data_IF_584342079272
#
_entry.id   IF_584342079272
#
_cell.length_a   1.000
_cell.length_b   1.000
_cell.length_c   1.000
_cell.angle_alpha   90.00
_cell.angle_beta   90.00
_cell.angle_gamma   90.00
#
_symmetry.space_group_name_H-M   'P 1'
#
loop_
_entity.id
_entity.type
_entity.pdbx_description
1 polymer ?
#
# COMPACT_ATOMS: atom_id res chain seq x y z
N UNK A 1 -16.19 -19.41 12.94
CA UNK A 1 -16.44 -19.29 11.24
C UNK A 1 -15.30 -19.69 10.83
N UNK A 2 -14.82 -20.91 9.74
CA UNK A 2 -14.00 -21.50 9.21
C UNK A 2 -13.07 -20.39 8.25
N UNK A 3 -12.21 -20.02 8.77
CA UNK A 3 -10.84 -19.11 7.47
C UNK A 3 -11.12 -19.61 6.71
N UNK A 4 -11.58 -18.96 5.91
CA UNK A 4 -11.50 -19.26 4.21
C UNK A 4 -9.71 -19.26 3.39
N UNK A 5 -8.88 -18.63 3.75
CA UNK A 5 -7.58 -18.64 4.22
C UNK A 5 -6.64 -19.11 5.06
N UNK A 6 -5.61 -19.17 4.87
CA UNK A 6 -4.30 -19.23 5.36
C UNK A 6 -3.67 -18.55 5.49
N UNK A 7 -2.90 -17.57 6.28
CA UNK A 7 -1.64 -16.31 6.04
C UNK A 7 -0.19 -16.71 6.40
N UNK A 8 0.69 -16.71 5.60
CA UNK A 8 2.01 -16.59 6.14
C UNK A 8 2.53 -15.44 5.47
N UNK A 9 3.44 -15.13 6.86
CA UNK A 9 4.42 -14.19 6.52
C UNK A 9 5.56 -14.22 6.73
N UNK A 10 6.06 -13.47 5.43
CA UNK A 10 7.58 -13.48 5.55
C UNK A 10 7.97 -11.77 5.60
N UNK A 11 9.51 -11.43 6.21
CA UNK A 11 10.03 -10.43 6.30
C UNK A 11 11.75 -10.60 5.86
N UNK A 12 12.05 -9.48 5.20
CA UNK A 12 13.19 -8.95 4.93
C UNK A 12 13.76 -7.50 5.12
N UNK A 13 14.57 -7.62 6.09
CA UNK A 13 15.59 -6.07 5.88
C UNK A 13 16.76 -6.26 4.99
N UNK A 14 16.58 -4.90 4.20
CA UNK A 14 17.62 -4.15 3.02
C UNK A 14 18.06 -3.22 3.31
N UNK A 15 19.78 -2.79 2.88
CA UNK A 15 19.55 -1.38 2.32
C UNK A 15 19.13 -0.69 1.28
N UNK A 16 18.22 0.34 1.58
CA UNK A 16 17.59 1.20 0.75
C UNK A 16 18.25 1.57 -0.47
N UNK A 17 19.70 1.60 -0.73
CA UNK A 17 20.44 1.53 -1.62
C UNK A 17 20.40 0.22 -2.72
N UNK A 18 20.68 -0.81 -1.67
CA UNK A 18 20.41 -2.13 -2.64
C UNK A 18 19.50 -2.36 -2.99
N UNK A 19 18.42 -2.46 -2.53
CA UNK A 19 16.45 -2.56 -2.53
C UNK A 19 16.59 -1.77 -3.79
N UNK A 20 16.97 -0.33 -4.23
CA UNK A 20 17.04 0.45 -5.40
C UNK A 20 17.72 -0.01 -7.11
N UNK A 21 19.09 -0.59 -6.22
CA UNK A 21 20.19 -0.80 -7.45
C UNK A 21 19.66 -2.02 -7.50
N UNK A 22 19.35 -3.32 -6.98
CA UNK A 22 18.75 -4.64 -7.70
C UNK A 22 17.52 -4.74 -8.30
N UNK A 23 16.54 -3.91 -7.45
CA UNK A 23 15.13 -4.24 -7.60
C UNK A 23 14.31 -3.16 -7.90
N UNK A 24 15.06 -2.00 -8.34
CA UNK A 24 13.95 -1.02 -9.10
C UNK A 24 14.57 -0.44 -10.65
N UNK A 25 13.17 -0.44 -11.29
CA UNK A 25 13.43 -0.28 -12.87
C UNK A 25 12.33 0.70 -13.19
N UNK A 26 12.31 1.69 -12.93
CA UNK A 26 11.09 2.95 -12.89
C UNK A 26 10.85 3.31 -14.26
N UNK A 27 11.67 2.93 -15.36
CA UNK A 27 11.42 3.22 -16.66
C UNK A 27 10.46 2.15 -17.22
N UNK A 28 10.96 1.05 -16.61
CA UNK A 28 10.18 -0.26 -17.15
C UNK A 28 8.46 -0.02 -16.37
N UNK A 29 8.87 -0.16 -15.16
CA UNK A 29 7.56 -0.06 -14.46
C UNK A 29 7.03 0.85 -14.48
N UNK A 30 6.95 2.40 -14.63
CA UNK A 30 5.75 3.28 -15.16
C UNK A 30 5.39 3.15 -16.69
N UNK A 31 5.71 2.06 -17.48
CA UNK A 31 5.20 1.75 -18.33
C UNK A 31 3.99 0.92 -18.30
N UNK A 32 4.09 0.06 -17.59
CA UNK A 32 3.21 -1.02 -16.64
C UNK A 32 1.70 0.35 -16.17
N UNK A 33 2.41 1.02 -15.21
CA UNK A 33 1.39 1.91 -14.65
C UNK A 33 0.35 2.70 -15.71
N UNK A 34 0.91 3.35 -16.77
CA UNK A 34 0.61 3.90 -17.65
C UNK A 34 -0.72 2.89 -18.34
N UNK A 35 -0.83 1.53 -18.27
CA UNK A 35 -1.97 1.34 -18.69
C UNK A 35 -2.74 0.44 -17.88
N UNK A 36 -2.79 1.22 -16.55
CA UNK A 36 -3.63 0.90 -15.09
C UNK A 36 -4.12 2.13 -15.07
N UNK A 37 -5.90 1.85 -15.33
CA UNK A 37 -6.95 2.76 -15.09
C UNK A 37 -6.73 3.70 -13.69
N UNK A 38 -6.24 3.23 -12.83
CA UNK A 38 -5.59 4.38 -11.40
C UNK A 38 -4.61 5.34 -11.98
N UNK A 39 -3.77 4.85 -13.34
CA UNK A 39 -2.50 5.83 -13.38
C UNK A 39 -3.03 6.94 -13.58
N UNK A 40 -2.71 8.65 -12.68
CA UNK A 40 -3.20 10.09 -13.25
C UNK A 40 -4.68 10.33 -12.41
N UNK A 41 -4.98 9.09 -11.80
CA UNK A 41 -6.52 8.85 -11.17
C UNK A 41 -6.88 8.47 -9.53
N UNK A 42 -5.29 8.42 -8.88
CA UNK A 42 -5.44 8.21 -7.43
C UNK A 42 -4.32 8.55 -6.96
N UNK A 43 -4.30 9.41 -5.89
CA UNK A 43 -3.00 9.69 -5.28
C UNK A 43 -2.11 8.56 -4.81
N UNK A 44 -2.28 7.60 -4.53
CA UNK A 44 -1.39 6.50 -4.34
C UNK A 44 -0.76 5.77 -5.55
N UNK A 45 -0.82 6.24 -6.65
CA UNK A 45 -0.18 5.91 -8.18
C UNK A 45 0.38 7.15 -8.81
N UNK A 46 1.25 6.41 -9.57
CA UNK A 46 2.02 7.76 -10.65
C UNK A 46 0.70 8.20 -11.87
N UNK A 47 1.48 9.50 -12.38
CA UNK A 47 2.28 9.91 -11.94
C UNK A 47 2.93 10.79 -10.87
N UNK A 48 3.92 10.99 -10.38
CA UNK A 48 4.30 11.68 -9.03
C UNK A 48 4.74 13.09 -9.50
N UNK A 49 4.58 14.19 -8.07
CA UNK A 49 5.09 15.20 -9.09
C UNK A 49 6.55 15.87 -8.28
N UNK A 50 7.15 14.56 -7.81
CA UNK A 50 8.44 14.95 -7.25
C UNK A 50 9.55 13.44 -7.50
N UNK A 51 10.62 13.53 -7.73
CA UNK A 51 11.66 12.13 -8.02
C UNK A 51 11.34 11.33 -6.81
N UNK A 52 10.86 10.50 -7.90
CA UNK A 52 10.93 8.96 -6.72
C UNK A 52 12.02 8.35 -6.16
N UNK A 53 13.15 8.49 -6.86
CA UNK A 53 14.54 8.20 -6.47
C UNK A 53 15.23 8.69 -5.32
N UNK A 54 15.54 10.48 -5.48
CA UNK A 54 15.26 11.26 -4.01
C UNK A 54 14.74 10.94 -3.47
N UNK A 55 13.64 10.99 -3.54
CA UNK A 55 12.34 10.88 -2.29
C UNK A 55 12.99 9.10 -1.25
N UNK A 56 12.91 8.20 -1.85
CA UNK A 56 13.83 6.61 -1.42
C UNK A 56 14.95 7.22 -0.43
N UNK A 57 15.98 7.80 -1.57
CA UNK A 57 16.92 8.37 -0.95
C UNK A 57 16.99 8.68 0.79
N UNK A 58 16.35 9.35 0.97
CA UNK A 58 16.07 9.81 1.93
C UNK A 58 16.14 8.91 3.29
N UNK A 59 15.73 7.07 3.15
CA UNK A 59 15.84 6.64 3.91
C UNK A 59 16.87 5.37 3.60
N UNK A 60 17.30 5.06 5.06
CA UNK A 60 18.97 4.09 4.91
C UNK A 60 18.20 2.44 4.84
N UNK A 61 17.19 2.25 5.47
CA UNK A 61 16.69 1.09 5.81
C UNK A 61 14.90 0.50 5.06
N UNK A 62 15.06 -0.31 4.62
CA UNK A 62 13.76 -0.72 4.01
C UNK A 62 13.21 -2.45 4.62
N UNK A 63 12.05 -2.11 5.46
CA UNK A 63 12.12 -3.57 6.08
C UNK A 63 10.74 -3.93 5.31
N UNK A 64 10.69 -5.41 4.72
CA UNK A 64 9.86 -5.67 3.47
C UNK A 64 9.02 -6.81 4.07
N UNK A 65 7.93 -6.92 3.94
CA UNK A 65 6.92 -7.91 4.32
C UNK A 65 6.33 -8.40 2.94
N UNK A 66 6.11 -9.50 2.85
CA UNK A 66 5.35 -10.20 2.14
C UNK A 66 4.56 -11.46 2.53
N UNK A 67 2.92 -11.42 1.89
CA UNK A 67 1.81 -11.73 2.78
C UNK A 67 1.24 -12.39 1.73
N UNK A 68 1.64 -14.02 2.36
CA UNK A 68 0.72 -15.24 1.12
C UNK A 68 -0.36 -15.36 2.02
N UNK A 69 -1.34 -15.31 0.76
CA UNK A 69 -2.92 -15.81 1.27
C UNK A 69 -3.15 -17.05 0.29
N UNK A 70 -3.50 -17.98 0.57
CA UNK A 70 -3.64 -19.37 0.80
C UNK A 70 -5.01 -19.90 0.89
N UNK A 71 -5.70 -19.65 -0.55
CA UNK A 71 -7.72 -20.18 -0.14
C UNK A 71 -7.21 -21.68 0.30
N UNK A 72 -8.11 -21.71 0.91
CA UNK A 72 -8.60 -23.22 1.39
C UNK A 72 -9.54 -23.99 0.30
N UNK A 73 -10.62 -23.48 0.11
CA UNK A 73 -11.10 -23.41 -1.34
C UNK A 73 -10.29 -23.49 -2.79
N UNK A 74 -10.35 -24.36 -3.49
CA UNK A 74 -9.88 -24.92 -4.74
C UNK A 74 -10.53 -24.42 -5.89
N UNK A 75 -9.83 -23.67 -7.04
CA UNK A 75 -10.81 -23.39 -8.35
C UNK A 75 -11.61 -22.03 -8.16
N UNK A 76 -11.07 -21.46 -7.60
CA UNK A 76 -11.64 -19.86 -7.04
C UNK A 76 -12.16 -19.05 -8.25
N UNK A 77 -12.78 -18.66 -8.88
CA UNK A 77 -12.82 -17.69 -9.48
C UNK A 77 -11.94 -16.48 -9.80
N UNK A 78 -11.51 -16.00 -10.76
CA UNK A 78 -10.57 -14.76 -10.64
C UNK A 78 -11.18 -13.52 -10.14
N UNK A 79 -11.93 -12.93 -10.24
CA UNK A 79 -13.31 -12.17 -9.79
C UNK A 79 -13.19 -11.81 -8.41
N UNK A 80 -13.40 -13.06 -7.92
CA UNK A 80 -13.31 -13.21 -6.56
C UNK A 80 -11.66 -12.23 -5.35
N UNK A 81 -10.77 -12.52 -6.14
CA UNK A 81 -9.68 -11.98 -6.11
C UNK A 81 -9.84 -11.03 -4.75
N UNK A 82 -10.57 -9.68 -5.39
CA UNK A 82 -10.47 -8.31 -4.27
C UNK A 82 -11.49 -9.18 -2.60
N UNK A 83 -12.25 -10.04 -2.90
CA UNK A 83 -12.79 -10.92 -1.81
C UNK A 83 -11.63 -11.24 -0.64
N UNK A 84 -11.01 -11.83 -1.29
CA UNK A 84 -9.83 -12.67 -0.43
C UNK A 84 -8.70 -11.80 -0.11
N UNK A 85 -8.20 -10.77 -0.85
CA UNK A 85 -7.00 -9.61 -1.02
C UNK A 85 -7.39 -8.52 0.33
N UNK A 86 -9.01 -7.85 0.05
CA UNK A 86 -9.03 -7.21 0.97
C UNK A 86 -8.95 -6.77 2.10
N UNK A 87 -9.57 -7.95 2.90
CA UNK A 87 -9.34 -8.26 4.59
C UNK A 87 -7.77 -7.83 4.66
N UNK A 88 -6.82 -8.79 4.12
CA UNK A 88 -5.30 -8.56 4.43
C UNK A 88 -4.48 -7.38 4.28
N UNK A 89 -5.15 -6.70 3.02
CA UNK A 89 -4.50 -5.50 2.65
C UNK A 89 -5.01 -4.59 3.80
N UNK A 90 -6.23 -4.55 4.11
CA UNK A 90 -6.46 -3.54 5.16
C UNK A 90 -6.04 -3.63 6.70
N UNK A 91 -5.21 -5.02 6.96
CA UNK A 91 -4.60 -5.24 8.46
C UNK A 91 -3.14 -5.32 8.07
N UNK A 92 -2.59 -5.13 6.84
CA UNK A 92 -1.36 -4.83 6.42
C UNK A 92 -0.74 -3.26 6.63
N UNK A 93 -2.13 -2.39 5.82
CA UNK A 93 -2.08 -1.13 5.74
C UNK A 93 -2.08 -0.26 7.31
N UNK A 94 -3.09 -0.47 8.17
CA UNK A 94 -3.12 -0.48 9.37
C UNK A 94 -1.61 -0.53 10.55
N UNK A 95 -1.46 -1.72 10.22
CA UNK A 95 -0.26 -2.14 10.50
C UNK A 95 1.32 -1.00 10.44
N UNK A 96 1.17 -1.56 8.89
CA UNK A 96 2.50 -0.43 8.51
C UNK A 96 2.33 1.03 8.70
N UNK A 97 0.98 1.49 9.21
CA UNK A 97 0.84 3.10 9.44
C UNK A 97 0.97 3.26 11.11
N UNK A 98 1.25 2.18 12.04
CA UNK A 98 1.44 1.90 12.84
C UNK A 98 2.98 1.67 13.35
N UNK A 99 3.26 1.35 12.57
CA UNK A 99 5.38 1.16 12.14
C UNK A 99 5.83 2.53 11.69
N UNK A 100 4.81 3.28 11.08
CA UNK A 100 5.63 4.65 10.27
C UNK A 100 5.58 5.32 11.19
N UNK A 101 4.49 5.53 12.08
CA UNK A 101 4.47 6.29 13.53
C UNK A 101 5.12 5.92 14.50
N UNK A 102 5.36 4.81 14.46
CA UNK A 102 6.39 4.13 15.76
C UNK A 102 8.24 4.78 15.63
N UNK A 103 8.26 4.16 14.24
CA UNK A 103 9.37 4.06 14.43
C UNK A 103 10.05 5.35 12.84
N UNK A 104 9.27 6.35 12.63
CA UNK A 104 9.29 6.82 11.34
C UNK A 104 9.15 6.39 9.85
N UNK A 105 9.64 7.14 9.00
CA UNK A 105 10.37 6.96 8.02
C UNK A 105 8.74 7.09 6.94
N UNK A 106 8.63 6.17 5.87
CA UNK A 106 7.49 5.65 4.70
C UNK A 106 6.95 4.45 4.46
N UNK A 107 6.25 4.40 4.80
CA UNK A 107 4.90 2.90 4.39
C UNK A 107 4.65 3.03 3.05
N UNK A 108 4.90 1.57 2.30
CA UNK A 108 4.46 1.56 1.29
C UNK A 108 3.28 -0.08 1.37
N UNK A 109 1.73 0.43 1.41
CA UNK A 109 1.06 -0.42 1.74
C UNK A 109 0.14 -1.18 0.72
N UNK A 110 0.39 -0.32 -0.17
CA UNK A 110 -0.68 -0.20 -1.28
C UNK A 110 -0.73 -1.45 -2.10
N UNK A 111 -2.21 -1.91 -2.67
CA UNK A 111 -1.95 -2.86 -3.70
C UNK A 111 -3.24 -2.53 -4.34
N UNK A 112 -3.32 -2.47 -5.69
CA UNK A 112 -4.67 -2.12 -6.90
C UNK A 112 -5.10 -0.35 -6.04
N UNK A 113 -6.43 -0.59 -6.27
CA UNK A 113 -7.30 0.88 -6.22
C UNK A 113 -7.48 0.87 -4.86
N UNK A 114 -7.25 2.61 -4.39
CA UNK A 114 -7.46 3.52 -3.14
C UNK A 114 -8.70 2.83 -2.35
N UNK A 115 -8.66 2.36 -1.00
CA UNK A 115 -9.76 2.43 -0.33
C UNK A 115 -10.58 3.10 0.47
N UNK A 116 -9.85 4.12 0.59
CA UNK A 116 -10.35 5.52 1.50
C UNK A 116 -11.61 6.12 0.78
N UNK A 117 -11.69 5.83 -0.34
CA UNK A 117 -13.00 7.24 -0.96
C UNK A 117 -14.10 5.83 -1.28
N UNK A 118 -14.95 6.33 -1.20
CA UNK A 118 -16.06 5.92 -1.36
C UNK A 118 -15.93 5.39 -3.24
N UNK A 119 -16.48 4.62 -3.49
CA UNK A 119 -17.18 3.77 -4.73
C UNK A 119 -16.34 4.73 -6.44
N UNK A 120 -15.81 5.42 -6.09
CA UNK A 120 -15.79 6.21 -7.85
C UNK A 120 -14.73 7.42 -7.87
N UNK A 121 -14.56 8.16 -7.05
CA UNK A 121 -13.50 9.20 -6.98
C UNK A 121 -12.52 9.79 -6.16
N UNK A 122 -11.48 9.69 -6.85
CA UNK A 122 -10.58 10.20 -5.82
C UNK A 122 -10.64 11.51 -6.13
N UNK A 123 -10.36 12.24 -5.20
CA UNK A 123 -10.28 14.03 -5.27
C UNK A 123 -9.11 14.50 -6.37
N UNK A 124 -7.78 13.26 -6.75
CA UNK A 124 -7.40 13.35 -7.80
C UNK A 124 -7.91 14.27 -9.74
N UNK A 125 -8.86 12.90 -9.21
CA UNK A 125 -9.33 13.46 -10.64
C UNK A 125 -9.76 14.80 -11.50
N UNK A 126 -10.17 15.22 -10.24
CA UNK A 126 -10.72 16.66 -9.91
C UNK A 126 -9.65 17.44 -9.53
N UNK A 127 -8.84 17.19 -9.25
CA UNK A 127 -7.34 18.25 -9.52
C UNK A 127 -7.30 19.00 -7.67
N UNK A 128 -7.72 18.15 -7.17
CA UNK A 128 -8.28 18.48 -5.39
C UNK A 128 -7.17 17.72 -4.26
N UNK A 129 -6.76 17.65 -3.30
CA UNK A 129 -5.90 17.29 -2.65
C UNK A 129 -6.66 15.73 -2.07
N UNK A 130 -5.88 15.04 -1.74
CA UNK A 130 -6.31 13.62 -0.95
C UNK A 130 -6.94 14.33 -0.55
N UNK A 131 -8.29 13.31 0.27
CA UNK A 131 -9.17 13.86 1.39
C UNK A 131 -8.22 12.68 2.44
N UNK A 132 -7.73 12.01 2.75
CA UNK A 132 -7.07 10.71 3.61
C UNK A 132 -5.84 11.19 3.21
N UNK A 133 -4.95 12.07 3.41
CA UNK A 133 -3.67 12.19 3.35
C UNK A 133 -2.42 11.64 4.23
N UNK A 134 -2.77 11.45 5.46
CA UNK A 134 -2.59 10.37 6.37
C UNK A 134 -2.66 9.08 6.38
N UNK A 135 -3.40 8.70 5.33
CA UNK A 135 -3.89 6.83 5.37
C UNK A 135 -3.02 6.04 4.25
N UNK A 136 -3.54 7.04 2.78
CA UNK A 136 -2.84 6.54 1.59
C UNK A 136 -1.51 6.42 1.47
N UNK A 137 -1.25 5.36 1.28
CA UNK A 137 0.20 5.03 1.18
C UNK A 137 0.47 4.56 -0.48
N UNK A 138 1.51 5.30 -1.35
CA UNK A 138 1.94 4.08 -2.60
C UNK A 138 1.96 2.54 -2.59
N UNK A 139 2.28 2.13 -3.57
CA UNK A 139 3.06 0.59 -3.26
C UNK A 139 4.07 0.58 -3.95
N UNK A 140 4.87 -0.18 -3.74
CA UNK A 140 6.18 -0.36 -4.22
C UNK A 140 6.56 -0.31 -5.67
N UNK A 141 5.84 -0.94 -6.23
CA UNK A 141 5.17 -1.06 -7.84
C UNK A 141 5.71 0.60 -8.46
N UNK A 142 4.46 0.97 -8.00
CA UNK A 142 3.89 2.43 -8.44
C UNK A 142 5.25 3.45 -8.21
N UNK A 143 6.59 3.15 -7.40
CA UNK A 143 7.86 3.32 -7.20
C UNK A 143 8.82 2.78 -8.23
N UNK A 144 8.83 1.84 -8.80
CA UNK A 144 9.27 1.44 -10.15
C UNK A 144 9.70 -0.19 -9.15
N UNK A 145 9.64 -0.68 -8.61
CA UNK A 145 9.97 -1.84 -7.77
C UNK A 145 9.78 -3.36 -8.49
N UNK A 146 10.39 -4.22 -8.39
CA UNK A 146 9.84 -5.50 -9.50
C UNK A 146 9.39 -6.06 -8.60
N UNK A 147 8.15 -6.38 -8.24
CA UNK A 147 7.95 -7.51 -6.95
C UNK A 147 7.59 -8.99 -7.68
N UNK A 148 8.34 -9.31 -8.73
CA UNK A 148 8.58 -10.82 -9.21
C UNK A 148 9.80 -10.64 -8.72
N UNK A 149 10.84 -10.20 -9.13
CA UNK A 149 12.31 -10.06 -8.82
C UNK A 149 12.65 -9.74 -7.26
N UNK A 150 11.50 -9.55 -6.35
CA UNK A 150 11.17 -8.97 -5.20
C UNK A 150 11.23 -10.37 -3.91
N UNK A 151 10.00 -11.20 -4.88
CA UNK A 151 9.54 -12.21 -3.81
C UNK A 151 10.52 -13.45 -4.02
N UNK A 152 10.89 -13.39 -5.44
CA UNK A 152 11.69 -14.54 -5.70
C UNK A 152 13.28 -14.34 -4.78
N UNK A 153 13.76 -13.12 -5.37
CA UNK A 153 15.44 -13.57 -4.42
C UNK A 153 15.17 -12.69 -2.47
N UNK A 154 14.23 -12.55 -2.62
CA UNK A 154 14.42 -11.86 -0.96
C UNK A 154 13.52 -12.99 0.21
N UNK A 155 12.28 -13.61 -0.65
CA UNK A 155 11.70 -14.25 0.30
C UNK A 155 11.83 -15.69 -0.45
N UNK A 156 12.29 -16.02 -1.51
CA UNK A 156 12.03 -17.88 -2.16
C UNK A 156 10.49 -17.67 -2.76
N UNK A 157 9.57 -16.81 -2.96
CA UNK A 157 8.36 -16.74 -3.34
C UNK A 157 8.31 -16.65 -4.70
N UNK A 158 7.64 -17.97 -5.33
CA UNK A 158 7.22 -17.36 -6.76
C UNK A 158 5.81 -16.55 -7.02
N UNK A 159 5.85 -15.28 -7.94
CA UNK A 159 4.55 -14.91 -8.06
C UNK A 159 4.18 -15.51 -8.88
N UNK A 160 2.49 -16.46 -8.45
CA UNK A 160 1.83 -16.47 -9.55
C UNK A 160 1.12 -16.25 -9.92
N UNK A 161 -0.13 -16.64 -11.18
CA UNK A 161 -0.95 -15.70 -11.43
C UNK A 161 -1.86 -16.55 -12.29
N UNK A 162 -3.01 -16.32 -12.05
CA UNK A 162 -4.82 -16.56 -12.50
C UNK A 162 -4.50 -17.19 -13.73
N UNK A 163 -4.76 -18.43 -14.19
CA UNK A 163 -5.28 -19.17 -15.83
C UNK A 163 -6.45 -19.57 -15.19
N UNK A 164 -7.13 -19.36 -17.13
CA UNK A 164 -8.34 -19.59 -16.92
C UNK A 164 -9.64 -19.49 -16.46
N UNK A 165 -9.16 -18.21 -16.02
CA UNK A 165 -9.98 -17.68 -15.38
C UNK A 165 -10.71 -18.10 -13.93
N UNK A 166 -9.22 -18.40 -13.50
CA UNK A 166 -9.59 -19.12 -12.02
C UNK A 166 -7.93 -18.68 -11.37
N UNK A 167 -7.98 -18.10 -10.26
CA UNK A 167 -7.18 -17.98 -8.97
C UNK A 167 -5.91 -19.02 -9.09
N UNK A 168 -4.51 -18.48 -9.05
CA UNK A 168 -3.98 -19.24 -8.92
C UNK A 168 -3.89 -20.49 -7.03
N UNK A 169 -2.71 -21.05 -6.91
CA UNK A 169 -2.98 -21.62 -5.41
C UNK A 169 -2.70 -21.03 -3.96
N UNK A 170 -2.09 -19.79 -4.36
CA UNK A 170 -2.09 -18.49 -3.40
C UNK A 170 -2.12 -16.92 -4.36
N UNK A 171 -2.67 -16.22 -3.63
CA UNK A 171 -1.81 -14.65 -3.54
C UNK A 171 -1.08 -13.85 -2.68
N UNK A 172 -0.13 -13.23 -3.62
CA UNK A 172 1.16 -12.57 -2.22
C UNK A 172 0.55 -11.17 -2.75
N UNK A 173 1.17 -10.23 -1.39
CA UNK A 173 0.87 -8.86 -1.28
C UNK A 173 2.39 -8.88 -1.23
N UNK A 174 3.15 -7.80 -1.38
CA UNK A 174 4.65 -7.33 -0.91
C UNK A 174 4.14 -5.54 -0.64
N UNK A 175 5.01 -5.36 1.02
CA UNK A 175 4.51 -4.13 1.31
C UNK A 175 5.74 -3.95 2.23
N UNK A 176 6.07 -2.92 2.45
CA UNK A 176 6.83 -2.35 3.73
C UNK A 176 7.31 -1.18 4.19
N UNK A 177 7.96 -0.76 5.11
CA UNK A 177 8.35 0.39 5.70
C UNK A 177 9.78 0.92 5.46
N UNK A 178 9.90 2.13 4.37
CA UNK A 178 11.39 2.23 4.68
C UNK A 178 11.94 3.43 5.26
N UNK A 179 12.88 3.50 6.81
CA UNK A 179 13.04 4.36 7.39
C UNK A 179 14.41 4.34 8.03
N UNK A 180 14.85 5.29 8.73
CA UNK A 180 16.15 5.81 9.42
C UNK A 180 16.63 5.22 10.67
N UNK A 181 15.04 4.20 11.60
CA UNK A 181 15.70 3.87 12.91
C UNK A 181 17.23 2.54 12.77
N UNK A 182 17.97 2.66 13.81
CA UNK A 182 18.65 1.63 14.15
C UNK A 182 18.44 0.70 14.78
N UNK A 183 16.96 0.93 15.07
CA UNK A 183 16.51 -0.44 15.77
C UNK A 183 15.91 -1.59 14.51
N UNK A 184 16.28 -2.86 14.52
CA UNK A 184 15.82 -3.69 14.43
C UNK A 184 14.00 -4.05 14.53
N UNK A 185 13.75 -3.76 13.33
CA UNK A 185 12.27 -3.82 13.13
C UNK A 185 12.12 -5.54 13.04
N UNK A 186 11.59 -6.27 14.45
CA UNK A 186 11.52 -7.25 14.54
C UNK A 186 9.64 -7.53 14.41
N UNK A 187 9.13 -8.16 13.22
CA UNK A 187 7.81 -8.33 12.71
C UNK A 187 7.34 -8.63 13.90
N UNK A 188 6.44 -8.17 14.92
CA UNK A 188 5.73 -8.68 16.34
C UNK A 188 4.91 -9.58 15.34
N UNK A 189 4.55 -10.00 14.57
CA UNK A 189 3.73 -10.93 13.79
C UNK A 189 3.53 -12.42 13.89
N UNK A 190 4.17 -12.78 15.72
CA UNK A 190 3.57 -13.41 16.34
C UNK A 190 2.75 -13.16 17.68
N UNK A 191 1.66 -12.63 17.43
CA UNK A 191 0.34 -12.50 18.28
C UNK A 191 -0.81 -11.61 17.78
N UNK A 192 -1.52 -12.38 17.30
CA UNK A 192 -3.22 -12.56 17.63
C UNK A 192 -3.95 -12.95 16.44
N UNK A 193 -4.34 -14.68 17.26
CA UNK A 193 -5.01 -15.34 16.73
C UNK A 193 -6.78 -14.82 17.43
N UNK A 194 -6.92 -13.66 17.64
CA UNK A 194 -8.08 -13.61 18.46
C UNK A 194 -7.94 -12.11 18.31
N UNK A 195 -8.71 -11.73 17.22
CA UNK A 195 -9.82 -10.46 17.41
C UNK A 195 -10.63 -10.62 16.55
N UNK A 196 -11.72 -11.36 16.31
CA UNK A 196 -12.90 -11.30 15.92
C UNK A 196 -13.55 -10.01 16.61
N UNK A 197 -14.32 -9.29 15.22
CA UNK A 197 -15.05 -8.05 15.53
C UNK A 197 -14.16 -6.65 15.64
N UNK A 198 -13.91 -6.06 14.41
CA UNK A 198 -13.94 -4.40 14.59
C UNK A 198 -14.29 -4.01 13.04
N UNK A 199 -15.19 -4.37 12.13
CA UNK A 199 -15.42 -4.68 11.01
C UNK A 199 -17.13 -3.04 11.21
N UNK A 200 -17.25 -3.03 12.12
CA UNK A 200 -18.33 -1.12 12.01
C UNK A 200 -18.04 -0.12 12.68
N UNK A 201 -16.90 0.12 11.95
CA UNK A 201 -16.57 1.82 12.26
C UNK A 201 -16.42 2.35 10.81
N UNK A 202 -17.11 2.26 9.56
CA UNK A 202 -16.31 2.71 8.42
C UNK A 202 -17.66 2.89 7.64
N UNK A 203 -18.86 2.64 8.30
CA UNK A 203 -20.37 2.47 7.31
C UNK A 203 -20.47 4.36 8.04
N UNK A 204 -20.01 5.58 7.81
CA UNK A 204 -20.99 7.05 8.57
C UNK A 204 -20.15 8.18 7.67
N UNK A 205 -20.04 7.72 6.25
CA UNK A 205 -19.12 8.94 5.53
C UNK A 205 -20.29 9.05 4.54
N UNK A 206 -20.88 10.29 4.22
CA UNK A 206 -21.68 11.14 3.31
C UNK A 206 -21.03 10.67 2.02
N UNK A 207 -22.62 10.39 1.45
CA UNK A 207 -22.09 10.11 0.22
C UNK A 207 -21.92 11.39 -0.81
N UNK A 208 -21.69 12.16 -0.51
CA UNK A 208 -20.54 13.32 -1.60
C UNK A 208 -19.90 13.24 -2.60
N UNK A 209 -19.46 13.39 -3.39
CA UNK A 209 -18.37 12.84 -4.64
C UNK A 209 -17.64 14.53 -4.24
N UNK A 210 -15.84 14.02 -4.15
CA UNK A 210 -15.44 15.15 -4.09
C UNK A 210 -14.71 15.90 -5.05
N UNK A 211 -15.70 15.31 -6.49
CA UNK A 211 -15.53 16.76 -7.39
C UNK A 211 -16.59 17.19 -7.40
N UNK A 212 -18.00 17.53 -6.39
CA UNK A 212 -19.07 18.22 -6.10
C UNK A 212 -18.27 19.89 -5.77
N UNK A 213 -18.35 20.68 -6.35
CA UNK A 213 -17.96 22.22 -6.41
C UNK A 213 -18.30 22.58 -4.92
N UNK A 214 -19.39 22.21 -4.65
CA UNK A 214 -20.34 22.69 -2.90
C UNK A 214 -19.71 21.55 -2.15
N UNK A 215 -18.50 20.73 -2.41
CA UNK A 215 -17.91 20.10 -1.44
C UNK A 215 -17.48 20.34 -0.21
N UNK A 216 -17.61 20.95 1.09
CA UNK A 216 -16.65 21.75 2.07
C UNK A 216 -15.89 20.87 2.97
N UNK A 217 -14.87 20.82 3.14
CA UNK A 217 -14.57 20.03 3.63
C UNK A 217 -14.75 20.80 5.72
N UNK A 218 -15.18 19.36 6.41
CA UNK A 218 -15.81 19.76 7.58
C UNK A 218 -13.92 20.94 8.39
N UNK A 219 -14.49 21.49 9.30
CA UNK A 219 -13.20 22.18 10.14
C UNK A 219 -12.76 21.77 11.31
N UNK A 220 -12.61 20.51 11.01
CA UNK A 220 -12.17 19.45 12.41
C UNK A 220 -10.65 19.57 12.15
N UNK A 221 -9.91 20.45 11.20
CA UNK A 221 -8.38 19.79 11.09
C UNK A 221 -8.02 21.61 11.06
N UNK A 222 -7.89 22.13 12.13
CA UNK A 222 -7.09 23.33 12.22
C UNK A 222 -5.69 22.76 13.21
N UNK A 223 -5.17 22.57 12.00
CA UNK A 223 -3.31 22.12 12.80
C UNK A 223 -2.66 23.28 12.38
N UNK A 224 -2.67 23.69 13.54
CA UNK A 224 -1.86 24.71 13.56
C UNK A 224 -0.08 24.61 12.62
N UNK A 225 0.55 25.17 11.91
CA UNK A 225 1.32 25.10 11.33
C UNK A 225 1.78 26.01 11.29
N UNK A 226 2.92 25.47 12.98
CA UNK A 226 4.21 26.37 12.88
C UNK A 226 5.29 25.64 11.45
N UNK A 227 5.53 26.51 11.11
CA UNK A 227 6.58 26.69 9.71
C UNK A 227 7.48 26.56 10.42
N UNK A 228 8.51 25.38 9.69
CA UNK A 228 9.91 24.88 9.46
C UNK A 228 9.95 24.18 8.18
N UNK A 229 10.53 24.78 6.92
CA UNK A 229 10.60 24.29 5.69
C UNK A 229 10.62 22.49 5.50
N UNK A 230 9.65 21.80 5.03
CA UNK A 230 9.47 20.71 4.81
C UNK A 230 8.12 20.66 3.64
N UNK A 231 8.03 21.66 3.03
CA UNK A 231 6.96 21.35 2.64
C UNK A 231 6.82 20.39 1.25
N UNK A 232 7.54 19.62 1.21
CA UNK A 232 7.49 18.71 -0.28
C UNK A 232 6.88 17.36 0.26
N UNK A 233 6.78 17.13 1.25
CA UNK A 233 5.93 15.81 1.73
C UNK A 233 4.67 15.97 2.01
N UNK A 234 3.69 17.05 1.96
CA UNK A 234 2.34 16.68 1.76
C UNK A 234 1.64 16.67 1.29
N UNK A 235 2.38 16.50 0.15
CA UNK A 235 1.63 16.21 -1.53
C UNK A 235 2.01 14.57 -2.10
N UNK A 236 2.75 14.30 -1.25
CA UNK A 236 2.98 12.75 -2.01
C UNK A 236 2.12 11.91 -0.64
N UNK A 237 0.58 11.90 -0.97
CA UNK A 237 -0.18 10.93 -0.39
C UNK A 237 -0.09 9.67 -1.13
#
# INVERSE_FOLDING_TARGET
MTKEYIIENFTANISVDEYISRFRDEKRFVEFCKQCPNYGNSWGCPPFDFDTGEFLRQYEYAHLMATKIIPVEKNIPIDRTQELIKPERLRIERELLEMEHRYGGRAFAYVGKCLYCPDSECARKCNRPCLHPDKVRPSLEAFGFDMTRTLSELFGIELLWGKDGILPEYLVIVSGLFHNSAENIISHTKRNQDSGNLYNLITLIDNKSPCNPNYRLRDSMKVNVKTKRTTLLSYAC
#
